data_IF_022770771646
#
_entry.id   IF_022770771646
#
_cell.length_a   1.000
_cell.length_b   1.000
_cell.length_c   1.000
_cell.angle_alpha   90.00
_cell.angle_beta   90.00
_cell.angle_gamma   90.00
#
_symmetry.space_group_name_H-M   'P 1'
#
loop_
_entity.id
_entity.type
_entity.pdbx_description
1 polymer ?
2 polymer ?
3 water ?
#
# COMPACT_ATOMS: atom_id res chain seq x y z
N UNK A 1 -21.28 21.72 -3.07
CA UNK A 1 -20.94 22.90 -2.19
C UNK A 1 -19.79 22.61 -1.19
N UNK A 2 -19.99 21.67 -0.25
CA UNK A 2 -18.92 21.25 0.68
C UNK A 2 -17.63 20.74 -0.04
N UNK A 3 -17.82 19.98 -1.11
CA UNK A 3 -16.71 19.55 -1.96
C UNK A 3 -15.82 20.62 -2.58
N UNK A 4 -16.30 21.87 -2.66
CA UNK A 4 -15.47 23.00 -3.13
C UNK A 4 -14.72 23.73 -2.02
N UNK A 5 -15.02 23.48 -0.73
CA UNK A 5 -14.33 24.23 0.35
C UNK A 5 -13.03 23.50 0.73
N UNK A 6 -11.86 24.13 0.54
CA UNK A 6 -10.59 23.45 0.81
C UNK A 6 -10.37 23.09 2.26
N UNK A 7 -10.07 21.80 2.50
CA UNK A 7 -9.69 21.27 3.80
C UNK A 7 -8.56 20.32 3.56
N UNK A 8 -8.01 19.78 4.64
CA UNK A 8 -6.99 18.70 4.56
C UNK A 8 -7.55 17.31 4.24
N UNK A 9 -8.86 17.19 4.10
CA UNK A 9 -9.47 15.92 3.80
C UNK A 9 -9.90 15.91 2.35
N UNK A 10 -9.40 14.92 1.64
CA UNK A 10 -9.79 14.69 0.25
C UNK A 10 -10.78 13.50 0.19
N UNK A 11 -11.87 13.64 -0.58
CA UNK A 11 -12.71 12.54 -0.98
C UNK A 11 -12.48 12.13 -2.44
N UNK A 12 -12.28 10.81 -2.62
CA UNK A 12 -12.27 10.18 -3.90
C UNK A 12 -13.50 9.29 -4.12
N UNK A 13 -14.16 9.51 -5.24
CA UNK A 13 -15.30 8.73 -5.72
C UNK A 13 -14.98 8.03 -7.03
N UNK A 14 -15.77 6.99 -7.31
CA UNK A 14 -15.66 6.24 -8.56
C UNK A 14 -14.34 5.47 -8.74
N UNK A 15 -13.60 5.26 -7.66
CA UNK A 15 -12.38 4.49 -7.72
C UNK A 15 -12.65 3.02 -8.08
N UNK A 16 -13.68 2.46 -7.49
CA UNK A 16 -14.14 1.13 -7.78
C UNK A 16 -15.64 1.14 -7.70
N UNK A 17 -16.26 0.10 -8.24
CA UNK A 17 -17.74 -0.01 -8.23
C UNK A 17 -18.28 -0.49 -6.91
N UNK A 18 -19.59 -0.43 -6.77
CA UNK A 18 -20.28 -0.94 -5.59
C UNK A 18 -19.98 -2.41 -5.46
N UNK A 19 -19.76 -2.87 -4.24
CA UNK A 19 -19.36 -4.25 -3.99
C UNK A 19 -17.99 -4.68 -4.50
N UNK A 20 -17.12 -3.71 -4.83
CA UNK A 20 -15.79 -4.01 -5.39
C UNK A 20 -14.65 -3.47 -4.55
N UNK A 21 -14.88 -3.26 -3.24
CA UNK A 21 -13.80 -2.85 -2.37
C UNK A 21 -12.87 -4.08 -2.22
N UNK A 22 -11.64 -3.97 -2.72
CA UNK A 22 -10.63 -5.01 -2.51
C UNK A 22 -9.64 -4.62 -1.40
N UNK A 23 -8.81 -5.57 -0.98
CA UNK A 23 -7.88 -5.34 0.13
C UNK A 23 -6.68 -4.46 -0.25
N UNK A 24 -6.42 -4.28 -1.54
CA UNK A 24 -5.23 -3.52 -1.98
C UNK A 24 -5.55 -2.06 -2.30
N UNK A 25 -6.81 -1.70 -2.18
CA UNK A 25 -7.24 -0.39 -2.49
C UNK A 25 -6.56 0.68 -1.60
N UNK A 26 -6.49 0.41 -0.30
CA UNK A 26 -5.88 1.36 0.62
C UNK A 26 -4.41 1.63 0.30
N UNK A 27 -3.64 0.56 0.10
CA UNK A 27 -2.21 0.69 -0.15
C UNK A 27 -1.94 1.41 -1.45
N UNK A 28 -2.68 1.07 -2.52
CA UNK A 28 -2.46 1.74 -3.82
C UNK A 28 -2.84 3.20 -3.76
N UNK A 29 -3.92 3.52 -3.06
CA UNK A 29 -4.39 4.89 -2.92
C UNK A 29 -3.37 5.71 -2.12
N UNK A 30 -3.10 5.27 -0.90
CA UNK A 30 -2.21 5.99 0.00
C UNK A 30 -0.79 6.19 -0.54
N UNK A 31 -0.21 5.15 -1.15
CA UNK A 31 1.19 5.25 -1.62
C UNK A 31 1.35 6.24 -2.78
N UNK A 32 0.42 6.27 -3.70
CA UNK A 32 0.40 7.31 -4.73
C UNK A 32 0.20 8.68 -4.14
N UNK A 33 -0.80 8.84 -3.29
CA UNK A 33 -1.18 10.15 -2.79
C UNK A 33 -0.16 10.77 -1.86
N UNK A 34 0.74 9.95 -1.30
CA UNK A 34 1.90 10.41 -0.49
C UNK A 34 2.75 11.44 -1.22
N UNK A 35 2.72 11.44 -2.54
CA UNK A 35 3.43 12.44 -3.32
C UNK A 35 2.80 13.85 -3.37
N UNK A 36 1.55 14.04 -2.94
CA UNK A 36 1.02 15.40 -2.80
C UNK A 36 1.40 15.97 -1.44
N UNK A 37 1.81 15.10 -0.51
CA UNK A 37 2.21 15.46 0.84
C UNK A 37 1.92 14.32 1.80
N UNK A 38 2.28 14.51 3.06
CA UNK A 38 2.15 13.52 4.11
C UNK A 38 0.67 13.15 4.31
N UNK A 39 0.36 11.86 4.28
CA UNK A 39 -0.99 11.39 4.51
C UNK A 39 -1.08 10.83 5.94
N UNK A 40 -2.05 11.34 6.70
CA UNK A 40 -2.32 10.85 8.03
C UNK A 40 -3.16 9.59 8.03
N UNK A 41 -4.21 9.56 7.22
CA UNK A 41 -5.23 8.50 7.29
C UNK A 41 -5.80 8.23 5.94
N UNK A 42 -6.14 6.96 5.72
CA UNK A 42 -6.88 6.54 4.54
C UNK A 42 -8.07 5.67 5.01
N UNK A 43 -9.29 6.16 4.75
CA UNK A 43 -10.53 5.50 5.16
C UNK A 43 -11.38 5.13 3.94
N UNK A 44 -11.81 3.87 3.90
CA UNK A 44 -12.68 3.35 2.82
C UNK A 44 -14.07 3.08 3.41
N UNK A 45 -15.07 3.71 2.84
CA UNK A 45 -16.45 3.59 3.35
C UNK A 45 -17.40 3.34 2.20
N UNK A 46 -18.29 2.36 2.33
CA UNK A 46 -19.24 2.04 1.28
C UNK A 46 -20.63 2.39 1.73
N UNK A 47 -21.26 3.28 0.96
CA UNK A 47 -22.63 3.67 1.17
C UNK A 47 -23.54 2.56 0.62
N UNK A 48 -24.28 1.84 1.51
CA UNK A 48 -25.27 0.85 1.04
C UNK A 48 -26.36 1.43 0.10
N UNK A 49 -26.70 0.67 -0.94
CA UNK A 49 -27.76 1.05 -1.85
C UNK A 49 -27.46 2.22 -2.77
N UNK A 50 -26.23 2.73 -2.75
CA UNK A 50 -25.87 3.87 -3.57
C UNK A 50 -25.58 3.42 -5.01
N UNK A 51 -25.67 4.35 -5.96
CA UNK A 51 -25.31 3.99 -7.33
C UNK A 51 -23.83 3.63 -7.50
N UNK A 52 -23.53 2.91 -8.57
CA UNK A 52 -22.22 2.35 -8.81
C UNK A 52 -21.08 3.38 -8.78
N UNK A 53 -21.37 4.57 -9.25
CA UNK A 53 -20.36 5.59 -9.33
C UNK A 53 -20.25 6.47 -8.07
N UNK A 54 -21.09 6.21 -7.05
CA UNK A 54 -21.10 6.95 -5.78
C UNK A 54 -20.87 6.06 -4.58
N UNK A 55 -20.97 4.75 -4.76
CA UNK A 55 -21.08 3.87 -3.60
C UNK A 55 -19.83 3.85 -2.70
N UNK A 56 -18.65 3.81 -3.32
CA UNK A 56 -17.39 3.64 -2.56
C UNK A 56 -16.70 5.01 -2.40
N UNK A 57 -16.54 5.40 -1.13
CA UNK A 57 -15.90 6.63 -0.77
C UNK A 57 -14.55 6.36 -0.11
N UNK A 58 -13.50 6.94 -0.69
CA UNK A 58 -12.14 6.86 -0.14
C UNK A 58 -11.78 8.24 0.32
N UNK A 59 -11.51 8.34 1.61
CA UNK A 59 -11.10 9.56 2.26
C UNK A 59 -9.59 9.49 2.56
N UNK A 60 -8.91 10.60 2.30
CA UNK A 60 -7.54 10.80 2.72
C UNK A 60 -7.43 12.05 3.59
N UNK A 61 -6.88 11.91 4.78
CA UNK A 61 -6.58 13.05 5.59
C UNK A 61 -5.12 13.36 5.42
N UNK A 62 -4.86 14.47 4.80
CA UNK A 62 -3.50 14.95 4.70
C UNK A 62 -3.16 15.69 5.99
N UNK A 63 -1.89 15.96 6.23
CA UNK A 63 -1.50 16.89 7.31
C UNK A 63 -1.82 18.36 7.04
N UNK A 64 -1.83 18.76 5.76
CA UNK A 64 -1.98 20.17 5.36
C UNK A 64 -2.88 20.34 4.16
N UNK A 65 -3.59 21.47 4.17
CA UNK A 65 -4.53 21.89 3.13
C UNK A 65 -3.85 22.02 1.77
N UNK A 66 -2.60 22.48 1.75
CA UNK A 66 -1.83 22.64 0.49
C UNK A 66 -1.64 21.31 -0.23
N UNK A 67 -1.37 20.25 0.52
CA UNK A 67 -1.29 18.88 -0.06
C UNK A 67 -2.62 18.44 -0.70
N UNK A 68 -3.69 18.58 0.07
CA UNK A 68 -5.02 18.29 -0.37
C UNK A 68 -5.40 19.01 -1.66
N UNK A 69 -5.06 20.29 -1.78
CA UNK A 69 -5.35 21.06 -3.01
C UNK A 69 -4.62 20.43 -4.21
N UNK A 70 -3.36 20.06 -4.00
CA UNK A 70 -2.59 19.37 -5.04
C UNK A 70 -3.21 18.07 -5.45
N UNK A 71 -3.69 17.31 -4.49
CA UNK A 71 -4.29 16.01 -4.75
C UNK A 71 -5.59 16.16 -5.55
N UNK A 72 -6.45 17.11 -5.13
CA UNK A 72 -7.75 17.37 -5.82
C UNK A 72 -7.53 17.81 -7.25
N UNK A 73 -6.58 18.71 -7.45
CA UNK A 73 -6.31 19.21 -8.81
C UNK A 73 -5.78 18.08 -9.72
N UNK A 74 -4.90 17.24 -9.17
CA UNK A 74 -4.30 16.15 -9.94
C UNK A 74 -5.15 14.86 -10.09
N UNK A 75 -5.98 14.56 -9.12
CA UNK A 75 -6.76 13.32 -9.11
C UNK A 75 -8.12 13.42 -9.77
N UNK A 76 -8.69 14.64 -9.83
CA UNK A 76 -9.98 14.84 -10.48
C UNK A 76 -9.89 14.72 -11.99
N UNK A 77 -10.59 13.73 -12.57
CA UNK A 77 -10.45 13.34 -13.99
C UNK A 77 -9.40 12.25 -14.24
N UNK A 78 -8.72 11.80 -13.19
CA UNK A 78 -7.59 10.84 -13.38
C UNK A 78 -8.14 9.44 -13.44
N UNK A 79 -7.51 8.57 -14.22
CA UNK A 79 -7.91 7.15 -14.27
C UNK A 79 -7.34 6.30 -13.13
N UNK A 80 -8.19 5.44 -12.59
CA UNK A 80 -7.80 4.40 -11.69
C UNK A 80 -8.53 3.14 -12.08
N UNK A 81 -7.76 2.12 -12.45
CA UNK A 81 -8.34 0.84 -12.87
C UNK A 81 -9.37 0.89 -13.98
N UNK A 82 -9.20 1.84 -14.91
CA UNK A 82 -10.15 2.13 -15.98
C UNK A 82 -11.31 3.07 -15.66
N UNK A 83 -11.43 3.51 -14.42
CA UNK A 83 -12.49 4.44 -14.02
C UNK A 83 -11.99 5.85 -13.91
N UNK A 84 -12.83 6.80 -14.28
CA UNK A 84 -12.51 8.24 -14.11
C UNK A 84 -12.82 8.66 -12.64
N UNK A 85 -11.76 9.02 -11.91
CA UNK A 85 -11.86 9.38 -10.52
C UNK A 85 -12.50 10.76 -10.39
N UNK A 86 -13.37 10.92 -9.38
CA UNK A 86 -13.86 12.25 -8.98
C UNK A 86 -13.22 12.61 -7.62
N UNK A 87 -12.53 13.74 -7.57
CA UNK A 87 -11.83 14.22 -6.38
C UNK A 87 -12.43 15.55 -5.89
N UNK A 88 -12.65 15.65 -4.58
CA UNK A 88 -13.08 16.90 -3.97
C UNK A 88 -12.71 16.92 -2.48
N UNK A 89 -12.94 18.05 -1.84
CA UNK A 89 -12.67 18.16 -0.42
C UNK A 89 -13.84 17.65 0.37
N UNK A 90 -13.59 17.43 1.66
CA UNK A 90 -14.61 17.02 2.61
C UNK A 90 -14.37 17.74 3.91
N UNK A 91 -15.46 18.12 4.55
CA UNK A 91 -15.41 18.76 5.85
C UNK A 91 -14.64 17.89 6.84
N UNK A 92 -13.65 18.50 7.51
CA UNK A 92 -12.80 17.80 8.46
C UNK A 92 -13.57 17.26 9.65
N UNK A 93 -14.34 18.13 10.30
CA UNK A 93 -15.10 17.73 11.50
C UNK A 93 -16.07 16.56 11.23
N UNK A 94 -16.79 16.63 10.10
CA UNK A 94 -17.69 15.54 9.65
C UNK A 94 -16.92 14.25 9.41
N UNK A 95 -15.76 14.35 8.75
CA UNK A 95 -14.90 13.19 8.54
C UNK A 95 -14.49 12.58 9.88
N UNK A 96 -14.04 13.42 10.82
CA UNK A 96 -13.59 12.96 12.13
C UNK A 96 -14.65 12.35 13.03
N UNK A 97 -15.91 12.72 12.90
CA UNK A 97 -16.99 11.97 13.62
C UNK A 97 -17.62 10.83 12.78
N UNK A 98 -16.95 10.40 11.70
CA UNK A 98 -17.45 9.35 10.79
C UNK A 98 -18.84 9.63 10.21
N UNK A 99 -19.13 10.90 9.97
CA UNK A 99 -20.24 11.33 9.15
C UNK A 99 -19.76 11.34 7.65
N UNK A 100 -19.73 10.15 7.06
CA UNK A 100 -19.04 9.91 5.77
C UNK A 100 -19.95 9.87 4.55
N UNK A 101 -21.26 10.15 4.75
CA UNK A 101 -22.23 10.02 3.67
C UNK A 101 -22.89 11.34 3.30
N UNK A 102 -22.26 12.48 3.61
CA UNK A 102 -22.82 13.79 3.26
C UNK A 102 -22.71 14.07 1.79
N UNK A 103 -23.55 15.00 1.33
CA UNK A 103 -23.35 15.89 0.14
C UNK A 103 -24.31 15.50 -0.97
N UNK B 1 -0.20 -2.30 -12.08
CA UNK B 1 -1.54 -2.59 -11.48
C UNK B 1 -1.40 -2.56 -9.95
N UNK B 2 -0.69 -1.54 -9.42
CA UNK B 2 -1.07 -0.09 -9.57
C UNK B 2 -1.97 0.29 -10.67
N UNK B 3 -3.20 0.50 -10.25
CA UNK B 3 -4.25 0.87 -11.13
C UNK B 3 -4.28 2.34 -11.53
N UNK B 4 -3.39 3.17 -10.99
CA UNK B 4 -3.29 4.59 -11.38
C UNK B 4 -2.89 4.69 -12.84
N UNK B 5 -3.70 5.47 -13.59
CA UNK B 5 -3.49 5.73 -14.98
C UNK B 5 -3.73 4.52 -15.88
N UNK B 6 -4.36 3.48 -15.36
CA UNK B 6 -4.71 2.35 -16.18
C UNK B 6 -6.23 2.19 -16.30
N UNK C 1 20.34 -19.76 13.59
CA UNK C 1 19.97 -18.70 12.56
C UNK C 1 18.47 -18.40 12.55
N UNK C 2 18.15 -17.13 12.85
CA UNK C 2 16.76 -16.74 13.03
C UNK C 2 15.89 -16.98 11.75
N UNK C 3 16.50 -16.89 10.56
CA UNK C 3 15.80 -17.13 9.31
C UNK C 3 15.12 -18.46 9.12
N UNK C 4 15.53 -19.48 9.89
CA UNK C 4 14.88 -20.81 9.87
C UNK C 4 13.75 -20.99 10.90
N UNK C 5 13.57 -20.07 11.86
CA UNK C 5 12.49 -20.19 12.86
C UNK C 5 11.20 -19.60 12.31
N UNK C 6 10.14 -20.42 12.11
CA UNK C 6 8.92 -19.88 11.52
C UNK C 6 8.24 -18.85 12.38
N UNK C 7 7.95 -17.68 11.79
CA UNK C 7 7.13 -16.62 12.39
C UNK C 7 6.19 -16.11 11.31
N UNK C 8 5.34 -15.17 11.69
CA UNK C 8 4.49 -14.47 10.71
C UNK C 8 5.18 -13.41 9.89
N UNK C 9 6.46 -13.18 10.15
CA UNK C 9 7.23 -12.17 9.45
C UNK C 9 8.14 -12.83 8.47
N UNK C 10 7.98 -12.44 7.21
CA UNK C 10 8.85 -12.91 6.12
C UNK C 10 9.81 -11.80 5.72
N UNK C 11 11.08 -12.17 5.56
CA UNK C 11 12.09 -11.30 4.96
C UNK C 11 12.45 -11.73 3.56
N UNK C 12 12.39 -10.75 2.64
CA UNK C 12 12.87 -10.89 1.27
C UNK C 12 14.11 -10.03 1.01
N UNK C 13 15.15 -10.70 0.50
CA UNK C 13 16.41 -10.11 0.11
C UNK C 13 16.66 -10.27 -1.37
N UNK C 14 17.52 -9.40 -1.89
CA UNK C 14 17.88 -9.41 -3.31
C UNK C 14 16.76 -9.06 -4.29
N UNK C 15 15.67 -8.47 -3.79
CA UNK C 15 14.58 -8.06 -4.68
C UNK C 15 15.02 -6.96 -5.64
N UNK C 16 15.75 -5.99 -5.13
CA UNK C 16 16.33 -4.93 -5.94
C UNK C 16 17.68 -4.61 -5.36
N UNK C 17 18.51 -3.90 -6.13
CA UNK C 17 19.87 -3.57 -5.73
C UNK C 17 19.92 -2.39 -4.78
N UNK C 18 21.11 -2.12 -4.22
CA UNK C 18 21.32 -0.94 -3.38
C UNK C 18 21.01 0.36 -4.18
N UNK C 19 20.35 1.32 -3.54
CA UNK C 19 19.88 2.52 -4.22
C UNK C 19 18.74 2.34 -5.24
N UNK C 20 18.13 1.16 -5.31
CA UNK C 20 17.14 0.88 -6.36
C UNK C 20 15.77 0.65 -5.78
N UNK C 21 15.48 1.22 -4.58
CA UNK C 21 14.14 1.14 -4.03
C UNK C 21 13.28 2.10 -4.89
N UNK C 22 12.35 1.53 -5.67
CA UNK C 22 11.46 2.34 -6.50
C UNK C 22 10.11 2.50 -5.82
N UNK C 23 9.29 3.41 -6.36
CA UNK C 23 8.01 3.76 -5.76
C UNK C 23 6.92 2.69 -5.96
N UNK C 24 7.12 1.76 -6.90
CA UNK C 24 6.15 0.68 -7.11
C UNK C 24 6.47 -0.65 -6.37
N UNK C 25 7.62 -0.71 -5.69
CA UNK C 25 8.09 -1.93 -5.06
C UNK C 25 7.10 -2.45 -3.98
N UNK C 26 6.60 -1.58 -3.12
CA UNK C 26 5.71 -2.00 -2.05
C UNK C 26 4.44 -2.62 -2.59
N UNK C 27 3.82 -1.93 -3.55
CA UNK C 27 2.57 -2.41 -4.13
C UNK C 27 2.83 -3.76 -4.82
N UNK C 28 3.85 -3.86 -5.66
CA UNK C 28 4.10 -5.10 -6.39
C UNK C 28 4.45 -6.30 -5.47
N UNK C 29 5.16 -6.03 -4.40
CA UNK C 29 5.46 -7.03 -3.43
C UNK C 29 4.22 -7.50 -2.67
N UNK C 30 3.59 -6.57 -1.97
CA UNK C 30 2.40 -6.86 -1.15
C UNK C 30 1.29 -7.53 -1.94
N UNK C 31 1.01 -7.08 -3.15
CA UNK C 31 -0.11 -7.63 -3.90
C UNK C 31 0.10 -9.08 -4.30
N UNK C 32 1.30 -9.41 -4.73
CA UNK C 32 1.63 -10.81 -5.01
C UNK C 32 1.58 -11.64 -3.75
N UNK C 33 2.23 -11.18 -2.67
CA UNK C 33 2.29 -11.94 -1.42
C UNK C 33 0.96 -12.12 -0.71
N UNK C 34 -0.04 -11.25 -1.01
CA UNK C 34 -1.44 -11.41 -0.54
C UNK C 34 -2.00 -12.84 -0.83
N UNK C 35 -1.48 -13.50 -1.85
CA UNK C 35 -1.96 -14.82 -2.21
C UNK C 35 -1.50 -15.95 -1.31
N UNK C 36 -0.54 -15.71 -0.44
CA UNK C 36 -0.17 -16.71 0.55
C UNK C 36 -1.06 -16.54 1.79
N UNK C 37 -1.71 -15.39 1.91
CA UNK C 37 -2.60 -15.07 3.03
C UNK C 37 -2.61 -13.58 3.24
N UNK C 38 -3.44 -13.14 4.18
CA UNK C 38 -3.60 -11.74 4.52
C UNK C 38 -2.26 -11.13 4.97
N UNK C 39 -1.90 -9.99 4.40
CA UNK C 39 -0.70 -9.26 4.80
C UNK C 39 -1.12 -8.06 5.65
N UNK C 40 -0.51 -7.96 6.84
CA UNK C 40 -0.72 -6.83 7.72
C UNK C 40 0.13 -5.61 7.33
N UNK C 41 1.40 -5.84 7.00
CA UNK C 41 2.37 -4.74 6.80
C UNK C 41 3.41 -5.13 5.79
N UNK C 42 3.88 -4.12 5.06
CA UNK C 42 5.02 -4.26 4.14
C UNK C 42 5.99 -3.11 4.39
N UNK C 43 7.20 -3.48 4.86
CA UNK C 43 8.21 -2.52 5.24
C UNK C 43 9.42 -2.71 4.34
N UNK C 44 9.87 -1.60 3.73
CA UNK C 44 11.10 -1.55 2.94
C UNK C 44 12.19 -0.81 3.71
N UNK C 45 13.28 -1.49 4.00
CA UNK C 45 14.35 -0.90 4.79
C UNK C 45 15.63 -1.09 4.03
N UNK C 46 16.42 -0.02 3.91
CA UNK C 46 17.70 -0.12 3.25
C UNK C 46 18.82 0.03 4.26
N UNK C 47 19.67 -1.00 4.33
CA UNK C 47 20.85 -1.01 5.15
C UNK C 47 21.94 -0.17 4.45
N UNK C 48 22.32 0.99 5.04
CA UNK C 48 23.42 1.78 4.47
C UNK C 48 24.75 1.02 4.38
N UNK C 49 25.48 1.20 3.28
CA UNK C 49 26.79 0.60 3.13
C UNK C 49 26.80 -0.92 2.94
N UNK C 50 25.64 -1.54 2.77
CA UNK C 50 25.59 -2.99 2.61
C UNK C 50 25.87 -3.37 1.17
N UNK C 51 26.34 -4.61 0.96
CA UNK C 51 26.47 -5.09 -0.42
C UNK C 51 25.17 -5.11 -1.22
N UNK C 52 25.31 -5.09 -2.54
CA UNK C 52 24.16 -5.01 -3.46
C UNK C 52 23.08 -6.08 -3.24
N UNK C 53 23.49 -7.28 -2.89
CA UNK C 53 22.54 -8.40 -2.71
C UNK C 53 21.97 -8.52 -1.28
N UNK C 54 22.38 -7.63 -0.38
CA UNK C 54 21.89 -7.55 1.01
C UNK C 54 21.27 -6.21 1.41
N UNK C 55 21.46 -5.17 0.59
CA UNK C 55 21.15 -3.81 1.03
C UNK C 55 19.66 -3.53 1.31
N UNK C 56 18.79 -4.04 0.44
CA UNK C 56 17.35 -3.77 0.53
C UNK C 56 16.62 -4.97 1.14
N UNK C 57 15.98 -4.71 2.27
CA UNK C 57 15.23 -5.69 3.01
C UNK C 57 13.75 -5.33 2.98
N UNK C 58 12.96 -6.29 2.46
CA UNK C 58 11.52 -6.16 2.40
C UNK C 58 10.95 -7.15 3.40
N UNK C 59 10.21 -6.60 4.36
CA UNK C 59 9.57 -7.34 5.40
C UNK C 59 8.08 -7.35 5.12
N UNK C 60 7.50 -8.53 5.29
CA UNK C 60 6.07 -8.71 5.25
C UNK C 60 5.58 -9.32 6.55
N UNK C 61 4.68 -8.65 7.22
CA UNK C 61 4.05 -9.24 8.37
C UNK C 61 2.75 -9.82 7.91
N UNK C 62 2.65 -11.14 7.95
CA UNK C 62 1.39 -11.83 7.67
C UNK C 62 0.58 -11.81 8.95
N UNK C 63 -0.71 -12.07 8.85
CA UNK C 63 -1.53 -12.33 10.04
C UNK C 63 -1.22 -13.67 10.75
N UNK C 64 -0.80 -14.67 9.97
CA UNK C 64 -0.60 -16.04 10.44
C UNK C 64 0.68 -16.66 9.92
N UNK C 65 1.27 -17.46 10.80
CA UNK C 65 2.49 -18.25 10.50
C UNK C 65 2.31 -19.16 9.24
N UNK C 66 1.14 -19.75 9.06
CA UNK C 66 0.87 -20.67 7.93
C UNK C 66 1.02 -19.96 6.58
N UNK C 67 0.57 -18.71 6.50
CA UNK C 67 0.77 -17.87 5.31
C UNK C 67 2.25 -17.62 5.03
N UNK C 68 2.98 -17.19 6.07
CA UNK C 68 4.39 -17.00 6.01
C UNK C 68 5.15 -18.20 5.52
N UNK C 69 4.81 -19.39 5.99
CA UNK C 69 5.48 -20.62 5.53
C UNK C 69 5.28 -20.85 4.02
N UNK C 70 4.04 -20.66 3.56
CA UNK C 70 3.73 -20.75 2.14
C UNK C 70 4.57 -19.76 1.34
N UNK C 71 4.73 -18.56 1.85
CA UNK C 71 5.46 -17.51 1.14
C UNK C 71 6.93 -17.88 1.02
N UNK C 72 7.53 -18.32 2.13
CA UNK C 72 8.96 -18.67 2.19
C UNK C 72 9.25 -19.84 1.23
N UNK C 73 8.39 -20.84 1.24
CA UNK C 73 8.58 -21.98 0.37
C UNK C 73 8.45 -21.59 -1.10
N UNK C 74 7.46 -20.75 -1.43
CA UNK C 74 7.28 -20.30 -2.80
C UNK C 74 8.22 -19.15 -3.32
N UNK C 75 8.67 -18.27 -2.44
CA UNK C 75 9.47 -17.10 -2.83
C UNK C 75 10.98 -17.32 -2.82
N UNK C 76 11.45 -18.30 -2.02
CA UNK C 76 12.90 -18.58 -1.98
C UNK C 76 13.37 -19.27 -3.27
N UNK C 77 14.28 -18.61 -4.01
CA UNK C 77 14.71 -19.04 -5.37
C UNK C 77 13.89 -18.45 -6.49
N UNK C 78 12.90 -17.64 -6.16
CA UNK C 78 11.97 -17.11 -7.18
C UNK C 78 12.58 -15.87 -7.82
N UNK C 79 12.29 -15.64 -9.10
CA UNK C 79 12.76 -14.42 -9.78
C UNK C 79 11.86 -13.21 -9.58
N UNK C 80 12.49 -12.08 -9.32
CA UNK C 80 11.83 -10.80 -9.32
C UNK C 80 12.73 -9.82 -10.07
N UNK C 81 12.23 -9.28 -11.16
CA UNK C 81 12.98 -8.34 -11.99
C UNK C 81 14.36 -8.81 -12.43
N UNK C 82 14.50 -10.12 -12.69
CA UNK C 82 15.73 -10.75 -13.07
C UNK C 82 16.62 -11.20 -11.93
N UNK C 83 16.25 -10.91 -10.69
CA UNK C 83 17.03 -11.26 -9.51
C UNK C 83 16.45 -12.46 -8.80
N UNK C 84 17.31 -13.32 -8.27
CA UNK C 84 16.90 -14.48 -7.49
C UNK C 84 16.63 -14.06 -6.02
N UNK C 85 15.37 -14.16 -5.63
CA UNK C 85 14.91 -13.70 -4.32
C UNK C 85 15.36 -14.69 -3.25
N UNK C 86 15.78 -14.16 -2.11
CA UNK C 86 16.07 -14.97 -0.93
C UNK C 86 14.98 -14.69 0.10
N UNK C 87 14.24 -15.74 0.51
CA UNK C 87 13.14 -15.64 1.45
C UNK C 87 13.45 -16.40 2.71
N UNK C 88 13.17 -15.78 3.85
CA UNK C 88 13.28 -16.46 5.14
C UNK C 88 12.37 -15.79 6.16
N UNK C 89 12.30 -16.37 7.33
CA UNK C 89 11.57 -15.75 8.43
C UNK C 89 12.42 -14.74 9.17
N UNK C 90 11.76 -13.93 9.96
CA UNK C 90 12.37 -12.91 10.82
C UNK C 90 11.63 -12.89 12.14
N UNK C 91 12.39 -12.68 13.19
CA UNK C 91 11.87 -12.57 14.55
C UNK C 91 10.83 -11.42 14.61
N UNK C 92 9.65 -11.73 15.14
CA UNK C 92 8.56 -10.78 15.19
C UNK C 92 8.88 -9.60 16.08
N UNK C 93 9.31 -9.89 17.31
CA UNK C 93 9.63 -8.81 18.26
C UNK C 93 10.68 -7.83 17.77
N UNK C 94 11.76 -8.36 17.17
CA UNK C 94 12.80 -7.53 16.52
C UNK C 94 12.24 -6.71 15.37
N UNK C 95 11.40 -7.32 14.53
CA UNK C 95 10.72 -6.57 13.47
C UNK C 95 9.93 -5.41 14.07
N UNK C 96 9.14 -5.70 15.12
CA UNK C 96 8.23 -4.67 15.71
C UNK C 96 8.92 -3.51 16.41
N UNK C 97 10.14 -3.68 16.91
CA UNK C 97 10.92 -2.52 17.43
C UNK C 97 11.85 -1.93 16.37
N UNK C 98 11.65 -2.26 15.09
CA UNK C 98 12.47 -1.80 13.98
C UNK C 98 13.93 -2.14 14.09
N UNK C 99 14.21 -3.29 14.68
CA UNK C 99 15.54 -3.88 14.65
C UNK C 99 15.68 -4.74 13.37
N UNK C 100 15.90 -4.04 12.25
CA UNK C 100 15.70 -4.60 10.90
C UNK C 100 16.98 -5.05 10.19
N UNK C 101 18.11 -4.97 10.91
CA UNK C 101 19.41 -5.27 10.31
C UNK C 101 20.10 -6.48 10.92
N UNK C 102 19.37 -7.36 11.58
CA UNK C 102 19.95 -8.55 12.23
C UNK C 102 20.38 -9.56 11.21
N UNK C 103 21.28 -10.43 11.66
CA UNK C 103 21.48 -11.83 11.20
C UNK C 103 22.83 -11.93 10.52
N UNK D 1 3.07 -6.18 -17.25
CA UNK D 1 4.26 -7.06 -17.01
C UNK D 1 4.80 -6.83 -15.59
N UNK D 2 4.24 -7.62 -14.67
CA UNK D 2 4.78 -7.80 -13.31
C UNK D 2 6.24 -8.09 -13.37
N UNK D 3 6.98 -7.57 -12.42
CA UNK D 3 8.36 -8.02 -12.26
C UNK D 3 8.46 -9.48 -11.72
N UNK D 4 7.42 -10.02 -11.10
CA UNK D 4 7.48 -11.40 -10.56
C UNK D 4 7.75 -12.38 -11.72
N UNK D 5 8.73 -13.26 -11.53
CA UNK D 5 9.14 -14.27 -12.51
C UNK D 5 9.83 -13.77 -13.77
N UNK D 6 10.16 -12.49 -13.83
CA UNK D 6 10.87 -11.88 -14.98
C UNK D 6 12.36 -11.83 -14.67
#
# INVERSE_FOLDING_TARGET
AMGKCPTKVVLLRNMVGAGEVDEDLEVETKEECEKYGKVGKCVIFEIPGAPDDEAVRIFLEFERVESAIKAVVDLNGRYFGGRVVKACFYNLDKFRVLDLAEQ
KSRWDE
AMGKCPTKVVLLRNMVGAGEVDEDLEVETKEECEKYGKVGKCVIFEIPGAPDDEAVRIFLEFERVESAIKAVVDLNGRYFGGRVVKACFYNLDKFRVLDLAEQ
KSRWDE
#
